data_IF_664425040172
#
_entry.id   IF_664425040172
#
_cell.length_a   1.000
_cell.length_b   1.000
_cell.length_c   1.000
_cell.angle_alpha   90.00
_cell.angle_beta   90.00
_cell.angle_gamma   90.00
#
_symmetry.space_group_name_H-M   'P 1'
#
loop_
_entity.id
_entity.type
_entity.pdbx_description
1 polymer ?
#
# COMPACT_ATOMS: atom_id res chain seq x y z
N UNK A 1 -37.23 20.99 -13.56
CA UNK A 1 -36.86 19.36 -13.07
C UNK A 1 -37.83 19.22 -11.49
N UNK A 2 -39.03 18.49 -11.86
CA UNK A 2 -39.52 18.08 -10.52
C UNK A 2 -38.79 17.34 -9.48
N UNK A 3 -39.21 17.68 -8.38
CA UNK A 3 -38.44 16.99 -6.90
C UNK A 3 -38.44 15.73 -7.08
N UNK A 4 -39.04 14.89 -7.29
CA UNK A 4 -39.14 13.63 -7.96
C UNK A 4 -38.10 13.16 -9.13
N UNK A 5 -37.61 13.83 -9.78
CA UNK A 5 -36.84 13.25 -11.08
C UNK A 5 -35.20 13.79 -10.05
N UNK A 6 -35.27 14.52 -9.13
CA UNK A 6 -33.89 14.54 -8.43
C UNK A 6 -33.79 13.05 -7.51
N UNK A 7 -34.75 12.99 -7.08
CA UNK A 7 -34.47 11.71 -5.98
C UNK A 7 -34.40 10.60 -6.84
N UNK A 8 -35.33 9.90 -7.60
CA UNK A 8 -35.13 8.96 -7.84
C UNK A 8 -34.95 8.78 -9.40
N UNK A 9 -33.75 7.55 -9.79
CA UNK A 9 -33.51 7.86 -10.75
C UNK A 9 -34.45 6.14 -11.32
N UNK A 10 -35.26 6.37 -12.41
CA UNK A 10 -36.11 5.73 -13.46
C UNK A 10 -35.18 4.49 -14.06
N UNK A 11 -34.09 4.50 -14.27
CA UNK A 11 -33.32 3.85 -15.17
C UNK A 11 -32.06 3.68 -15.09
N UNK A 12 -31.29 2.57 -14.28
CA UNK A 12 -29.63 2.20 -14.06
C UNK A 12 -29.46 0.95 -14.10
N UNK A 13 -28.57 0.56 -14.13
CA UNK A 13 -27.72 -0.52 -14.45
C UNK A 13 -27.00 -1.08 -13.46
N UNK A 14 -26.77 -2.16 -12.90
CA UNK A 14 -25.95 -3.16 -12.21
C UNK A 14 -25.30 -3.88 -13.29
N UNK A 15 -24.04 -4.89 -12.67
CA UNK A 15 -23.07 -5.67 -13.75
C UNK A 15 -24.17 -7.03 -13.89
N UNK A 16 -25.49 -7.28 -13.10
CA UNK A 16 -25.95 -8.29 -13.32
C UNK A 16 -27.15 -7.55 -14.99
N UNK A 17 -27.45 -6.61 -15.35
CA UNK A 17 -28.15 -5.76 -16.51
C UNK A 17 -27.63 -5.98 -18.08
N UNK A 18 -26.44 -6.08 -17.86
CA UNK A 18 -25.46 -5.99 -19.23
C UNK A 18 -24.78 -6.69 -19.38
N UNK A 19 -24.04 -7.05 -20.64
CA UNK A 19 -22.98 -7.82 -20.83
C UNK A 19 -22.04 -6.66 -21.92
N UNK A 20 -20.57 -7.04 -22.48
CA UNK A 20 -20.59 -6.43 -23.67
C UNK A 20 -20.47 -6.95 -24.81
N UNK A 21 -20.09 -5.87 -25.84
CA UNK A 21 -20.74 -6.68 -26.82
C UNK A 21 -19.38 -6.95 -27.40
N UNK A 22 -19.19 -8.15 -28.22
CA UNK A 22 -17.73 -8.11 -28.73
C UNK A 22 -17.44 -7.86 -29.89
N UNK A 23 -16.03 -7.64 -29.66
CA UNK A 23 -15.81 -6.49 -31.20
C UNK A 23 -14.35 -7.50 -31.74
N UNK A 24 -14.32 -6.57 -32.87
CA UNK A 24 -12.99 -7.55 -33.27
C UNK A 24 -11.75 -6.65 -32.56
N UNK A 25 -10.96 -7.60 -32.50
CA UNK A 25 -9.34 -7.46 -31.39
C UNK A 25 -8.41 -7.82 -32.38
N UNK A 26 -7.61 -7.13 -32.34
CA UNK A 26 -5.58 -7.25 -32.61
C UNK A 26 -5.21 -7.42 -32.13
N UNK A 27 -5.13 -7.79 -30.20
CA UNK A 27 -4.52 -8.15 -28.56
C UNK A 27 -4.82 -9.49 -28.66
N UNK A 28 -3.66 -10.45 -28.02
CA UNK A 28 -3.98 -11.16 -27.17
C UNK A 28 -3.66 -11.14 -26.03
N UNK A 29 -4.36 -12.29 -25.42
CA UNK A 29 -4.51 -12.06 -24.06
C UNK A 29 -3.31 -11.51 -23.17
N UNK A 30 -2.06 -12.33 -23.38
CA UNK A 30 -0.68 -12.24 -23.22
C UNK A 30 -0.29 -10.36 -23.39
N UNK A 31 -0.60 -10.03 -24.26
CA UNK A 31 -0.39 -8.91 -24.98
C UNK A 31 -1.03 -7.43 -24.26
N UNK A 32 -1.66 -8.25 -23.49
CA UNK A 32 -2.97 -6.89 -22.50
C UNK A 32 -1.97 -6.32 -21.38
N UNK A 33 -1.82 -5.02 -21.76
CA UNK A 33 -1.30 -4.22 -20.59
C UNK A 33 -2.45 -3.94 -19.32
N UNK A 34 -1.90 -4.41 -18.17
CA UNK A 34 -3.01 -4.40 -16.84
C UNK A 34 -2.79 -3.20 -15.94
N UNK A 35 -1.40 -2.49 -16.43
CA UNK A 35 -1.16 -0.99 -15.78
C UNK A 35 -2.10 0.16 -15.44
N UNK A 36 -2.07 0.66 -14.62
CA UNK A 36 -2.89 1.65 -14.18
C UNK A 36 -2.16 2.68 -13.54
N UNK A 37 -1.81 3.92 -13.68
CA UNK A 37 -1.63 5.23 -13.51
C UNK A 37 -3.14 5.56 -12.31
N UNK A 38 -2.97 4.99 -11.22
CA UNK A 38 -3.99 5.48 -10.16
C UNK A 38 -3.89 7.56 -9.76
N UNK A 39 -2.73 7.87 -9.21
CA UNK A 39 -2.32 8.70 -8.94
C UNK A 39 -0.38 9.12 -9.59
N UNK A 40 -0.61 10.50 -9.17
CA UNK A 40 1.06 10.92 -9.86
C UNK A 40 1.88 9.62 -9.20
N UNK A 41 1.58 9.42 -8.07
CA UNK A 41 3.08 8.39 -7.07
C UNK A 41 2.00 6.78 -7.30
N UNK A 42 0.93 6.62 -7.78
CA UNK A 42 0.74 4.98 -8.02
C UNK A 42 0.35 4.53 -8.73
N UNK A 43 1.28 3.61 -9.40
CA UNK A 43 1.25 2.69 -10.40
C UNK A 43 0.94 1.63 -10.34
N UNK A 44 -0.08 0.90 -10.45
CA UNK A 44 -0.65 -0.26 -10.05
C UNK A 44 -0.43 -1.09 -11.38
N UNK A 45 0.21 -2.20 -11.25
CA UNK A 45 0.32 -3.28 -12.47
C UNK A 45 -0.65 -4.50 -12.99
N UNK A 46 -1.82 -4.21 -11.84
CA UNK A 46 -2.85 -4.80 -12.28
C UNK A 46 -4.30 -3.68 -11.62
N UNK A 47 -5.47 -3.49 -11.93
CA UNK A 47 -6.93 -2.59 -11.61
C UNK A 47 -7.18 -3.20 -10.47
N UNK A 48 -6.51 -3.60 -9.41
CA UNK A 48 -7.50 -4.33 -8.22
C UNK A 48 -6.88 -3.70 -6.83
N UNK A 49 -8.11 -3.33 -5.90
CA UNK A 49 -7.49 -3.15 -4.22
C UNK A 49 -8.34 -3.65 -3.62
N UNK A 50 -8.09 -3.84 -2.26
CA UNK A 50 -8.27 -4.25 -0.78
C UNK A 50 -9.09 -3.58 -0.33
N UNK A 51 -10.54 -3.98 -0.15
CA UNK A 51 -11.35 -3.14 0.79
C UNK A 51 -10.38 -2.54 2.37
N UNK A 52 -11.06 -1.49 2.33
CA UNK A 52 -10.49 -0.85 4.18
C UNK A 52 -11.50 -1.34 5.52
N UNK A 53 -11.62 -2.49 5.05
CA UNK A 53 -12.52 -3.54 6.05
C UNK A 53 -11.53 -4.28 6.69
N UNK A 54 -11.92 -4.23 8.41
CA UNK A 54 -11.30 -4.89 9.30
C UNK A 54 -10.79 -6.48 9.28
N UNK A 55 -11.98 -7.06 8.67
CA UNK A 55 -11.75 -8.26 8.31
C UNK A 55 -11.02 -8.51 7.12
N UNK A 56 -10.72 -7.96 6.00
CA UNK A 56 -10.63 -8.00 4.84
C UNK A 56 -9.04 -7.64 4.42
N UNK A 57 -8.85 -6.18 5.27
CA UNK A 57 -6.85 -5.65 4.68
C UNK A 57 -6.82 -5.32 5.94
N UNK A 58 -5.58 -6.12 6.50
CA UNK A 58 -3.92 -5.88 7.57
C UNK A 58 -3.30 -6.08 6.62
N UNK A 59 -2.26 -5.60 6.68
CA UNK A 59 -0.80 -5.54 6.20
C UNK A 59 -0.47 -7.10 5.71
N UNK A 60 -1.23 -8.39 6.20
CA UNK A 60 -1.29 -9.41 5.51
C UNK A 60 -2.18 -9.60 3.64
N UNK A 61 -2.68 -8.83 4.04
CA UNK A 61 -3.55 -8.74 2.58
C UNK A 61 -2.89 -7.68 1.73
N UNK A 62 -2.41 -6.17 2.63
CA UNK A 62 -1.96 -5.29 1.95
C UNK A 62 -0.76 -5.90 1.40
N UNK A 63 0.12 -6.69 2.00
CA UNK A 63 1.15 -7.32 1.31
C UNK A 63 1.33 -8.23 -0.20
N UNK A 64 0.03 -9.13 -0.31
CA UNK A 64 -0.37 -10.04 -0.74
C UNK A 64 -0.53 -9.45 -2.02
N UNK A 65 -1.88 -8.26 -1.94
CA UNK A 65 -1.86 -7.62 -3.25
C UNK A 65 -1.32 -6.93 -3.65
N UNK A 66 -0.12 -6.42 -3.03
CA UNK A 66 0.97 -5.31 -3.82
C UNK A 66 1.95 -6.08 -4.21
N UNK A 67 1.72 -7.84 -3.82
CA UNK A 67 2.92 -8.35 -4.38
C UNK A 67 2.43 -8.70 -6.42
N UNK A 68 0.80 -8.72 -6.02
CA UNK A 68 0.25 -9.31 -7.55
C UNK A 68 0.10 -7.52 -8.54
N UNK A 69 0.98 -6.78 -7.66
CA UNK A 69 0.94 -5.40 -8.38
C UNK A 69 -0.75 -4.60 -8.03
N UNK A 70 -1.14 -4.73 -7.25
CA UNK A 70 -2.34 -4.19 -6.61
C UNK A 70 -2.12 -3.23 -5.56
N UNK A 71 -3.05 -2.91 -4.78
CA UNK A 71 -2.86 -1.70 -3.49
C UNK A 71 -3.75 -2.18 -2.45
N UNK A 72 -3.21 -2.53 -1.27
CA UNK A 72 -4.09 -2.91 -0.04
C UNK A 72 -4.15 -1.48 0.93
N UNK A 73 -5.69 -0.95 0.86
CA UNK A 73 -5.90 0.08 1.92
C UNK A 73 -6.15 -0.78 3.30
N UNK A 74 -5.43 -0.33 4.04
CA UNK A 74 -5.33 -0.85 5.78
C UNK A 74 -6.33 0.21 6.17
N UNK A 75 -6.98 -0.90 7.23
CA UNK A 75 -8.44 -0.24 7.85
C UNK A 75 -8.05 0.13 9.09
N UNK A 76 -8.85 1.26 9.38
CA UNK A 76 -9.44 2.49 10.42
C UNK A 76 -9.88 1.81 12.05
N UNK A 77 -10.04 0.33 11.86
CA UNK A 77 -10.43 -0.38 13.37
C UNK A 77 -9.79 -0.41 14.25
N UNK A 78 -8.60 0.60 14.20
CA UNK A 78 -7.67 0.15 15.70
C UNK A 78 -6.59 1.20 15.48
N UNK A 79 -5.95 1.45 16.85
CA UNK A 79 -5.24 2.87 17.25
C UNK A 79 -4.52 3.06 16.49
N UNK A 80 -3.82 4.75 16.04
CA UNK A 80 -3.33 5.06 15.48
C UNK A 80 -1.50 4.65 15.23
N UNK A 81 -1.64 3.94 16.28
CA UNK A 81 0.21 2.90 16.55
C UNK A 81 0.05 1.89 15.75
N UNK A 82 -1.21 1.39 15.59
CA UNK A 82 -1.39 0.30 15.58
C UNK A 82 -1.40 0.62 14.23
N UNK A 83 -2.10 0.84 13.57
CA UNK A 83 -2.20 1.11 11.75
C UNK A 83 -0.98 1.80 11.16
N UNK A 84 -0.46 2.41 11.86
CA UNK A 84 1.18 2.97 11.11
C UNK A 84 2.06 1.86 11.18
N UNK A 85 2.21 0.93 12.10
CA UNK A 85 2.68 -0.07 12.54
C UNK A 85 2.18 -1.14 11.69
N UNK A 86 1.42 -1.09 10.89
CA UNK A 86 0.51 -1.99 9.83
C UNK A 86 1.00 -1.31 9.02
N UNK A 87 0.96 -0.24 8.61
CA UNK A 87 2.04 0.35 6.78
C UNK A 87 3.44 0.12 7.49
N UNK A 88 4.07 0.30 7.94
CA UNK A 88 5.47 -0.05 8.17
C UNK A 88 5.79 -1.31 8.12
N UNK A 89 5.26 -2.24 8.38
CA UNK A 89 4.93 -3.65 8.07
C UNK A 89 5.09 -4.17 6.87
N UNK A 90 3.82 -3.65 6.05
CA UNK A 90 3.87 -3.30 4.34
C UNK A 90 5.68 -2.94 3.89
N UNK A 91 6.05 -1.55 4.40
CA UNK A 91 7.02 -1.26 3.72
C UNK A 91 8.69 -1.95 4.14
N UNK A 92 8.18 -2.41 5.11
CA UNK A 92 9.32 -3.58 5.26
C UNK A 92 9.52 -3.98 4.60
N UNK A 93 8.30 -5.24 4.06
CA UNK A 93 7.86 -6.56 3.64
C UNK A 93 8.94 -6.69 2.36
N UNK A 94 9.17 -5.59 1.38
CA UNK A 94 10.09 -6.15 0.32
C UNK A 94 11.03 -4.14 0.16
N UNK A 95 11.49 -4.50 0.31
CA UNK A 95 12.65 -3.10 -0.05
C UNK A 95 13.78 -3.33 -1.13
N UNK A 96 13.89 -4.36 -1.64
CA UNK A 96 14.80 -4.56 -2.81
C UNK A 96 16.30 -4.32 -2.16
N UNK A 97 16.42 -3.04 -1.43
CA UNK A 97 17.31 -2.67 -0.61
C UNK A 97 16.70 -2.23 0.60
N UNK A 98 16.96 -2.35 1.89
CA UNK A 98 16.51 -1.66 2.81
C UNK A 98 17.54 -0.69 3.60
N UNK A 99 16.78 0.20 2.67
CA UNK A 99 17.61 1.36 3.51
C UNK A 99 17.39 1.86 5.09
N UNK A 100 18.20 2.03 5.73
CA UNK A 100 18.16 2.34 7.37
C UNK A 100 17.54 1.08 8.01
N UNK A 101 18.24 -0.28 8.05
CA UNK A 101 18.35 -1.45 8.37
C UNK A 101 18.48 -1.30 10.02
N UNK A 102 17.64 -1.97 10.62
CA UNK A 102 17.65 -1.95 12.33
C UNK A 102 19.02 -2.46 12.58
N UNK A 103 19.66 -1.77 13.59
CA UNK A 103 21.15 -2.13 14.03
C UNK A 103 21.09 -2.52 15.37
N UNK A 104 22.06 -2.95 15.93
CA UNK A 104 22.54 -2.89 17.55
C UNK A 104 24.19 -2.86 17.79
N UNK A 105 24.21 -2.83 18.70
CA UNK A 105 25.87 -1.95 19.04
C UNK A 105 26.57 -3.84 19.88
N UNK A 106 27.89 -4.11 19.95
CA UNK A 106 28.53 -4.72 20.38
C UNK A 106 27.70 -5.07 21.72
N UNK A 107 27.48 -4.16 22.15
CA UNK A 107 27.28 -4.04 23.98
C UNK A 107 25.95 -4.74 24.20
N UNK A 108 25.03 -4.83 23.29
CA UNK A 108 23.86 -5.22 23.40
C UNK A 108 23.79 -6.57 23.46
N UNK A 109 22.75 -7.17 24.83
CA UNK A 109 22.81 -8.87 24.65
C UNK A 109 22.29 -9.57 23.45
N UNK A 110 22.71 -10.68 23.80
CA UNK A 110 22.15 -11.61 22.72
C UNK A 110 20.74 -11.85 22.97
N UNK A 111 20.10 -11.91 24.15
CA UNK A 111 18.42 -11.53 24.32
C UNK A 111 17.81 -10.10 23.54
N UNK A 112 18.33 -9.11 23.78
CA UNK A 112 17.77 -8.21 23.48
C UNK A 112 17.75 -8.25 21.47
N UNK A 113 18.73 -8.95 20.73
CA UNK A 113 18.51 -9.35 19.28
C UNK A 113 17.92 -10.10 18.95
N UNK A 114 17.74 -11.56 19.94
CA UNK A 114 16.65 -12.39 19.52
C UNK A 114 15.18 -11.32 19.87
N UNK A 115 14.75 -10.91 21.00
CA UNK A 115 13.58 -10.24 20.84
C UNK A 115 13.52 -9.13 19.60
N UNK A 116 13.97 -8.91 18.87
CA UNK A 116 14.61 -7.66 17.87
C UNK A 116 14.08 -8.46 16.25
N UNK A 117 15.09 -9.68 16.27
CA UNK A 117 14.75 -10.55 15.40
C UNK A 117 13.35 -11.22 15.52
N UNK A 118 12.99 -11.74 16.16
CA UNK A 118 11.49 -11.95 16.49
C UNK A 118 10.28 -11.35 16.39
N UNK A 119 10.43 -10.17 16.52
CA UNK A 119 9.41 -8.89 16.62
C UNK A 119 9.13 -8.31 15.34
N UNK A 120 10.35 -8.38 14.46
CA UNK A 120 10.28 -7.98 13.00
C UNK A 120 10.49 -9.05 11.92
N UNK A 121 10.59 -10.53 12.38
CA UNK A 121 10.38 -11.82 11.43
C UNK A 121 12.19 -11.75 10.86
N UNK A 122 12.97 -10.51 11.27
CA UNK A 122 14.49 -11.17 10.10
C UNK A 122 15.03 -11.74 11.07
N UNK A 123 16.20 -12.27 10.29
CA UNK A 123 17.08 -13.13 10.30
C UNK A 123 18.65 -13.19 10.58
N UNK A 124 18.46 -11.77 11.12
CA UNK A 124 20.61 -10.98 11.21
C UNK A 124 19.74 -9.59 11.24
N UNK A 125 20.76 -8.64 11.70
CA UNK A 125 20.95 -7.50 12.56
C UNK A 125 22.38 -7.17 12.23
N UNK A 126 22.66 -5.88 11.44
CA UNK A 126 24.30 -5.48 10.97
C UNK A 126 23.99 -5.21 12.65
N UNK A 127 25.21 -4.61 13.00
CA UNK A 127 26.22 -4.52 14.52
C UNK A 127 26.92 -3.16 14.16
N UNK A 128 26.95 -2.38 14.67
CA UNK A 128 27.76 -0.90 14.73
C UNK A 128 28.22 -0.41 15.54
N UNK A 129 29.21 0.53 15.75
CA UNK A 129 30.35 1.05 16.97
C UNK A 129 29.34 1.39 17.74
N UNK A 130 28.89 1.87 17.42
CA UNK A 130 27.42 3.09 18.23
C UNK A 130 26.11 3.48 17.72
N UNK A 131 25.68 4.30 18.74
CA UNK A 131 24.15 5.08 17.78
C UNK A 131 24.51 6.27 17.04
N UNK A 132 25.65 7.03 17.94
CA UNK A 132 26.14 8.09 17.15
C UNK A 132 27.19 8.05 16.00
N UNK A 133 27.72 6.89 15.83
CA UNK A 133 28.59 6.62 14.81
C UNK A 133 28.08 5.15 14.50
N UNK A 134 27.62 4.78 13.07
CA UNK A 134 26.81 3.83 12.85
C UNK A 134 27.94 3.00 11.54
N UNK A 135 29.53 3.63 12.30
CA UNK A 135 30.42 2.28 11.49
C UNK A 135 30.06 1.16 11.33
N UNK A 136 30.16 0.60 10.63
CA UNK A 136 29.78 -1.34 10.93
C UNK A 136 30.90 -1.84 10.98
N UNK A 137 30.83 -2.66 12.56
CA UNK A 137 31.74 -3.42 12.96
C UNK A 137 31.45 -5.18 12.99
N UNK A 138 29.96 -5.28 12.70
CA UNK A 138 29.59 -6.79 12.61
C UNK A 138 28.61 -7.10 12.09
N UNK A 139 27.83 -8.13 12.15
CA UNK A 139 26.73 -8.72 11.79
C UNK A 139 26.25 -9.98 12.25
N UNK A 140 25.01 -9.78 12.77
CA UNK A 140 24.67 -10.90 13.86
C UNK A 140 23.47 -11.60 13.03
N UNK A 141 23.19 -13.49 13.00
CA UNK A 141 22.62 -14.15 12.37
C UNK A 141 21.86 -15.20 13.11
N UNK A 142 20.98 -15.69 12.57
CA UNK A 142 20.27 -16.66 13.17
C UNK A 142 21.50 -18.07 13.37
N UNK A 143 22.61 -17.83 12.48
CA UNK A 143 23.49 -19.18 12.06
C UNK A 143 24.12 -18.89 13.68
N UNK A 144 24.70 -17.42 14.19
CA UNK A 144 25.99 -17.52 15.07
C UNK A 144 25.06 -17.75 16.46
N UNK A 145 23.41 -17.54 16.15
CA UNK A 145 22.87 -17.78 17.40
C UNK A 145 22.09 -19.26 17.61
N UNK A 146 22.53 -19.98 16.86
CA UNK A 146 21.59 -21.44 16.56
C UNK A 146 22.04 -22.94 17.87
N UNK A 147 23.57 -21.99 18.98
CA UNK A 147 24.09 -23.07 19.58
C UNK A 147 24.06 -22.35 20.35
N UNK A 148 23.52 -21.01 20.77
CA UNK A 148 23.89 -20.35 21.86
C UNK A 148 22.64 -20.45 23.17
N UNK A 149 23.01 -21.17 24.03
CA UNK A 149 22.12 -21.11 25.32
C UNK A 149 22.35 -19.91 26.16
N UNK A 150 23.37 -19.77 26.63
CA UNK A 150 23.14 -18.19 27.51
C UNK A 150 23.01 -17.01 27.13
N UNK A 151 21.76 -16.96 26.77
CA UNK A 151 21.42 -15.16 26.15
C UNK A 151 21.50 -14.05 26.41
N UNK A 152 22.09 -14.11 27.85
CA UNK A 152 22.61 -12.67 28.56
C UNK A 152 24.18 -12.01 28.29
N UNK A 153 24.64 -12.62 27.27
CA UNK A 153 26.37 -12.80 26.82
C UNK A 153 25.98 -11.37 25.76
N UNK A 154 26.99 -10.65 25.63
CA UNK A 154 27.13 -9.62 24.32
C UNK A 154 27.63 -9.92 23.52
N UNK A 155 26.59 -9.24 22.61
CA UNK A 155 26.91 -9.64 20.89
C UNK A 155 27.76 -9.67 20.89
N UNK A 156 29.35 -8.73 21.15
CA UNK A 156 30.37 -9.14 20.69
C UNK A 156 30.87 -10.36 20.70
N UNK A 157 30.55 -10.88 21.48
CA UNK A 157 30.92 -12.47 22.00
C UNK A 157 30.65 -13.19 20.39
N UNK A 158 29.62 -13.22 20.16
CA UNK A 158 28.68 -14.33 19.23
C UNK A 158 28.80 -13.87 17.90
N UNK A 159 29.03 -12.17 17.32
CA UNK A 159 29.06 -11.90 16.47
C UNK A 159 30.18 -12.29 15.31
N UNK A 160 29.81 -12.68 14.05
CA UNK A 160 30.34 -12.18 12.93
C UNK A 160 31.21 -11.06 13.04
N UNK A 161 32.66 -10.82 13.20
CA UNK A 161 33.38 -9.97 12.78
C UNK A 161 34.63 -9.73 11.33
N UNK A 162 35.08 -8.63 11.30
CA UNK A 162 36.12 -8.57 9.92
C UNK A 162 36.84 -10.00 9.77
N UNK A 163 36.88 -10.44 8.51
CA UNK A 163 36.63 -9.21 7.53
C UNK A 163 35.31 -9.20 7.08
N UNK A 164 34.73 -8.06 7.33
CA UNK A 164 32.74 -8.30 6.81
C UNK A 164 32.95 -8.28 5.36
N UNK A 165 32.13 -8.82 4.33
CA UNK A 165 31.36 -8.76 3.16
C UNK A 165 30.29 -7.53 3.13
N UNK A 166 30.85 -6.54 2.53
CA UNK A 166 29.67 -5.43 2.06
C UNK A 166 30.07 -5.01 0.49
N UNK A 167 29.28 -3.93 0.54
CA UNK A 167 29.16 -3.41 -0.42
C UNK A 167 28.81 -1.86 -0.61
N UNK A 168 29.68 -0.83 -1.48
CA UNK A 168 28.65 0.27 -1.51
C UNK A 168 27.22 0.84 -1.68
N UNK A 169 26.90 1.94 -1.60
CA UNK A 169 25.60 2.69 -1.48
C UNK A 169 25.36 2.32 -3.26
N UNK A 170 24.07 2.05 -3.49
CA UNK A 170 24.13 1.83 -5.06
C UNK A 170 24.44 0.38 -6.02
N UNK A 171 24.79 -0.02 -4.88
CA UNK A 171 24.62 -1.54 -5.95
C UNK A 171 22.87 -1.93 -5.77
N UNK A 172 23.71 -2.64 -7.48
CA UNK A 172 22.30 -3.08 -8.06
C UNK A 172 21.80 -4.33 -7.08
N UNK A 173 20.62 -5.08 -7.36
CA UNK A 173 20.50 -6.04 -7.58
C UNK A 173 21.24 -7.11 -7.69
N UNK A 174 21.77 -7.11 -9.10
CA UNK A 174 22.21 -8.05 -9.62
C UNK A 174 23.79 -8.06 -9.49
N UNK A 175 24.12 -7.48 -9.19
CA UNK A 175 26.29 -7.62 -8.45
C UNK A 175 25.33 -8.13 -6.99
N UNK A 176 24.92 -7.45 -6.21
CA UNK A 176 24.63 -7.81 -4.73
C UNK A 176 23.99 -9.58 -4.58
N UNK A 177 23.70 -9.83 -5.91
CA UNK A 177 23.20 -11.67 -6.17
C UNK A 177 24.35 -12.19 -6.21
N UNK A 178 25.47 -11.42 -6.88
CA UNK A 178 26.64 -12.31 -7.58
C UNK A 178 27.83 -12.35 -6.22
N UNK A 179 27.32 -11.16 -5.40
CA UNK A 179 28.53 -10.95 -4.19
C UNK A 179 27.94 -12.08 -3.17
N UNK A 180 26.59 -12.51 -3.01
CA UNK A 180 26.02 -12.88 -2.11
C UNK A 180 26.26 -14.91 -2.41
N UNK A 181 26.22 -14.55 -3.58
CA UNK A 181 26.41 -16.46 -4.45
C UNK A 181 27.93 -16.56 -3.68
N UNK A 182 28.80 -15.50 -4.22
CA UNK A 182 30.16 -15.76 -4.65
C UNK A 182 30.83 -16.05 -2.93
N UNK A 183 30.30 -15.30 -2.05
CA UNK A 183 30.77 -15.18 -0.60
C UNK A 183 29.74 -16.19 -0.11
N UNK A 184 29.12 -16.53 -0.52
CA UNK A 184 27.85 -17.87 0.34
C UNK A 184 27.32 -17.30 1.62
N UNK A 185 26.97 -16.00 1.54
CA UNK A 185 26.14 -15.10 2.45
C UNK A 185 24.54 -15.10 1.93
N UNK A 186 24.26 -14.55 3.05
CA UNK A 186 22.91 -14.07 3.15
C UNK A 186 22.48 -12.83 3.12
N UNK A 187 22.97 -12.40 3.76
CA UNK A 187 23.21 -10.34 3.76
C UNK A 187 24.46 -9.82 3.54
N UNK A 188 23.86 -8.80 2.70
CA UNK A 188 24.99 -7.56 1.93
C UNK A 188 25.32 -6.33 2.75
N UNK A 189 25.30 -5.69 3.55
CA UNK A 189 25.65 -4.66 4.79
C UNK A 189 25.64 -3.89 3.27
N UNK A 190 25.14 -2.79 3.13
CA UNK A 190 25.64 -1.32 2.60
C UNK A 190 26.30 -0.30 3.11
N UNK A 191 27.44 -0.20 3.01
CA UNK A 191 28.00 1.14 3.52
C UNK A 191 28.71 2.47 2.69
N UNK A 192 28.67 3.72 3.32
CA UNK A 192 29.15 4.47 2.42
C UNK A 192 30.72 4.83 2.91
N UNK A 193 31.09 5.95 1.99
CA UNK A 193 32.85 5.72 1.98
C UNK A 193 34.02 5.96 3.43
N UNK A 194 32.50 6.44 4.18
CA UNK A 194 33.12 6.37 5.67
C UNK A 194 32.97 4.72 6.71
N UNK A 195 32.72 3.84 5.64
CA UNK A 195 32.10 2.80 6.38
C UNK A 195 31.03 2.62 7.31
N UNK A 196 30.05 3.89 7.17
CA UNK A 196 28.77 3.82 8.11
C UNK A 196 28.11 3.04 7.38
N UNK A 197 26.77 1.83 8.14
CA UNK A 197 25.69 1.66 7.53
C UNK A 197 24.64 2.42 6.91
N UNK A 198 24.46 2.15 6.05
CA UNK A 198 23.74 3.01 5.13
C UNK A 198 22.33 2.00 4.53
N UNK A 199 22.46 0.78 4.01
CA UNK A 199 21.72 -0.65 3.33
C UNK A 199 21.89 -1.63 4.47
N UNK A 200 20.62 -2.45 3.69
CA UNK A 200 21.32 -3.94 3.46
C UNK A 200 20.85 -4.61 2.41
N UNK A 201 21.11 -5.46 1.77
CA UNK A 201 20.49 -6.74 0.75
C UNK A 201 20.19 -8.09 1.37
N UNK A 202 19.51 -8.59 1.43
CA UNK A 202 19.32 -10.00 1.69
C UNK A 202 18.61 -10.83 0.53
N UNK A 203 19.31 -11.92 0.72
CA UNK A 203 18.76 -12.99 -0.71
C UNK A 203 17.03 -13.00 -0.60
N UNK A 204 16.48 -12.94 0.42
CA UNK A 204 14.88 -13.14 0.69
C UNK A 204 14.87 -12.04 -0.37
N UNK A 205 15.06 -10.68 -0.24
CA UNK A 205 14.41 -9.77 -1.16
C UNK A 205 15.05 -10.02 -2.26
N UNK A 206 15.96 -10.37 -3.30
CA UNK A 206 16.38 -10.57 -4.65
C UNK A 206 15.51 -12.03 -5.17
N UNK A 207 15.45 -13.00 -3.96
CA UNK A 207 14.05 -14.35 -3.95
C UNK A 207 12.64 -13.47 -4.87
N UNK A 208 12.40 -12.36 -3.77
CA UNK A 208 11.07 -11.88 -4.06
C UNK A 208 10.90 -11.34 -5.22
N UNK A 209 11.83 -10.10 -5.69
CA UNK A 209 11.65 -9.73 -7.06
C UNK A 209 11.68 -10.72 -8.35
N UNK A 210 12.38 -11.83 -7.89
CA UNK A 210 11.80 -13.09 -8.72
C UNK A 210 10.82 -13.70 -8.88
N UNK A 211 10.13 -13.73 -7.94
CA UNK A 211 8.85 -14.43 -7.41
C UNK A 211 7.84 -13.53 -7.77
N UNK A 212 7.58 -12.43 -7.45
CA UNK A 212 6.59 -11.06 -7.96
C UNK A 212 7.66 -10.15 -8.49
N UNK A 213 7.59 -10.41 -9.96
CA UNK A 213 8.17 -9.15 -10.91
C UNK A 213 7.35 -8.40 -11.09
N UNK A 214 6.13 -8.48 -11.13
CA UNK A 214 5.21 -7.68 -10.97
C UNK A 214 4.77 -6.52 -9.68
N UNK A 215 5.15 -6.93 -8.67
CA UNK A 215 5.01 -5.93 -7.72
C UNK A 215 4.92 -4.42 -7.85
N UNK A 216 3.54 -4.25 -7.23
CA UNK A 216 3.63 -2.80 -7.41
C UNK A 216 4.55 -2.19 -5.87
N UNK A 217 5.43 -0.82 -6.57
CA UNK A 217 6.81 -0.31 -5.37
C UNK A 217 6.69 0.87 -5.81
N UNK A 218 6.72 1.57 -4.58
CA UNK A 218 7.27 3.08 -4.75
C UNK A 218 8.55 2.98 -5.66
N UNK A 219 9.05 4.49 -5.49
CA UNK A 219 10.34 4.72 -6.18
C UNK A 219 12.13 4.31 -5.30
N UNK A 220 11.47 3.97 -4.37
CA UNK A 220 12.45 3.29 -3.31
C UNK A 220 12.28 1.58 -3.53
N UNK A 221 11.55 1.13 -4.30
CA UNK A 221 11.21 -0.38 -4.46
C UNK A 221 10.75 -1.06 -3.20
N UNK A 222 9.95 0.23 -2.38
CA UNK A 222 9.23 -0.72 -1.27
C UNK A 222 7.77 -0.84 -1.55
N UNK A 223 6.69 -2.15 -1.33
CA UNK A 223 5.57 -2.20 -1.35
C UNK A 223 4.46 -1.19 -1.40
N UNK A 224 3.71 -0.87 -2.54
CA UNK A 224 2.98 0.09 -2.17
C UNK A 224 1.13 -0.31 -0.87
N UNK A 225 1.08 1.05 -0.75
CA UNK A 225 0.06 0.65 0.62
C UNK A 225 -0.53 1.94 0.70
N UNK A 226 -1.96 1.85 1.08
CA UNK A 226 -2.79 3.09 1.36
C UNK A 226 -3.50 2.64 2.84
N UNK A 227 -3.85 3.82 3.30
CA UNK A 227 -4.82 3.15 4.38
C UNK A 227 -5.72 4.36 5.05
N UNK A 228 -6.91 3.99 5.42
CA UNK A 228 -7.97 4.55 5.08
C UNK A 228 -7.81 5.72 6.61
N UNK A 229 -8.98 6.64 6.99
CA UNK A 229 -8.98 7.99 7.61
C UNK A 229 -10.50 8.12 7.93
N UNK A 230 -11.24 8.09 9.20
CA UNK A 230 -12.80 8.88 9.17
C UNK A 230 -12.73 10.30 9.15
N UNK A 231 -13.90 10.88 9.27
CA UNK A 231 -13.80 12.57 9.93
C UNK A 231 -14.07 12.83 10.79
N UNK A 232 -13.40 11.88 11.68
CA UNK A 232 -13.31 12.27 13.09
C UNK A 232 -12.25 13.08 13.91
N UNK A 233 -12.54 13.52 14.93
CA UNK A 233 -11.24 14.15 15.98
C UNK A 233 -10.06 13.84 15.55
N UNK A 234 -9.82 12.68 15.88
CA UNK A 234 -8.40 11.87 15.33
C UNK A 234 -7.40 12.02 14.17
N UNK A 235 -8.87 12.80 12.87
CA UNK A 235 -8.19 12.46 11.82
C UNK A 235 -6.79 13.17 11.52
N UNK A 236 -6.64 14.17 11.89
CA UNK A 236 -5.42 14.84 11.38
C UNK A 236 -4.41 14.03 11.61
N UNK A 237 -3.94 13.81 13.92
CA UNK A 237 -3.05 12.67 13.93
C UNK A 237 -2.74 11.17 13.12
N UNK A 238 -3.73 10.71 13.13
CA UNK A 238 -3.83 9.59 12.14
C UNK A 238 -3.05 9.68 10.84
N UNK A 239 -3.59 10.82 10.21
CA UNK A 239 -3.16 11.00 9.11
C UNK A 239 -1.57 11.22 9.00
N UNK A 240 -1.03 12.05 9.92
CA UNK A 240 0.22 12.11 9.95
C UNK A 240 0.70 11.31 10.47
N UNK A 241 0.52 10.51 11.51
CA UNK A 241 1.28 9.28 11.71
C UNK A 241 1.47 8.28 10.38
N UNK A 242 0.20 8.11 9.60
CA UNK A 242 0.57 7.19 8.58
C UNK A 242 1.54 7.92 7.40
N UNK A 243 1.54 9.25 7.00
CA UNK A 243 2.93 9.88 6.38
C UNK A 243 3.68 9.45 6.82
N UNK A 244 4.12 9.80 8.42
CA UNK A 244 5.59 9.22 8.84
C UNK A 244 5.67 8.07 8.40
N UNK A 245 5.04 7.07 8.91
CA UNK A 245 5.01 5.53 8.51
C UNK A 245 5.36 5.40 6.84
N UNK A 246 5.36 6.63 5.93
CA UNK A 246 5.08 6.15 4.80
C UNK A 246 4.39 5.43 3.74
N UNK A 247 3.39 5.86 4.52
CA UNK A 247 1.89 5.35 2.97
C UNK A 247 1.77 6.24 2.39
N UNK A 248 1.57 5.56 1.09
CA UNK A 248 1.59 5.91 -0.49
C UNK A 248 0.61 6.99 -0.91
N UNK A 249 -1.19 6.46 0.17
CA UNK A 249 -2.14 7.23 -0.32
C UNK A 249 -2.93 7.47 1.34
N UNK A 250 -3.32 7.97 1.38
CA UNK A 250 -5.07 8.30 2.47
C UNK A 250 -6.11 8.86 1.85
N UNK A 251 -6.79 7.07 2.21
CA UNK A 251 -8.21 6.64 1.48
C UNK A 251 -9.17 7.81 3.01
N UNK A 252 -10.05 8.56 2.75
CA UNK A 252 -11.12 9.04 3.17
C UNK A 252 -12.07 8.36 3.36
N UNK A 253 -12.77 7.53 3.89
CA UNK A 253 -13.78 6.69 3.97
C UNK A 253 -14.85 6.78 4.57
N UNK A 254 -15.40 6.79 3.68
CA UNK A 254 -17.26 7.43 4.51
C UNK A 254 -18.34 7.07 4.04
N UNK A 255 -19.50 6.54 4.56
CA UNK A 255 -20.17 6.23 4.02
C UNK A 255 -21.25 7.24 3.48
N UNK A 256 -20.80 8.07 2.96
CA UNK A 256 -21.30 9.52 2.23
C UNK A 256 -20.66 10.96 1.83
N UNK A 257 -19.86 10.41 0.88
CA UNK A 257 -18.36 11.17 0.16
C UNK A 257 -18.62 12.64 0.57
N UNK A 258 -20.14 12.53 -0.63
CA UNK A 258 -20.71 14.08 -0.46
C UNK A 258 -21.78 14.72 0.51
N UNK A 259 -20.99 14.54 1.65
CA UNK A 259 -21.67 15.39 2.89
C UNK A 259 -20.69 16.91 2.89
N UNK A 260 -21.22 17.73 3.61
CA UNK A 260 -20.84 18.90 3.76
C UNK A 260 -19.57 18.86 4.90
N UNK A 261 -19.93 17.97 5.72
CA UNK A 261 -19.01 17.89 6.99
C UNK A 261 -17.40 17.58 6.77
N UNK A 262 -17.91 15.61 5.02
CA UNK A 262 -16.57 15.31 4.40
C UNK A 262 -15.94 16.27 3.56
N UNK A 263 -16.88 17.13 2.67
CA UNK A 263 -15.79 17.50 1.89
C UNK A 263 -14.94 18.77 2.72
N UNK A 264 -15.45 19.44 3.51
CA UNK A 264 -14.95 20.34 4.50
C UNK A 264 -13.80 19.98 5.24
N UNK A 265 -13.85 18.80 5.86
CA UNK A 265 -12.67 17.97 6.50
C UNK A 265 -11.82 17.36 5.38
N UNK A 266 -11.81 17.00 4.22
CA UNK A 266 -11.14 16.74 2.63
C UNK A 266 -10.19 17.95 2.75
N UNK A 267 -10.83 19.30 2.76
CA UNK A 267 -10.04 20.47 1.79
C UNK A 267 -8.84 20.80 3.31
N UNK A 268 -9.30 21.18 4.25
CA UNK A 268 -8.49 20.95 5.59
C UNK A 268 -7.49 20.24 5.98
N UNK A 269 -7.76 19.26 5.19
CA UNK A 269 -6.63 17.72 5.25
C UNK A 269 -5.70 18.32 3.85
N UNK A 270 -6.15 19.18 2.94
CA UNK A 270 -5.57 19.20 1.79
C UNK A 270 -4.65 20.13 2.26
N UNK A 271 -4.87 21.10 2.66
CA UNK A 271 -4.41 22.35 3.36
C UNK A 271 -3.05 21.81 3.95
N UNK A 272 -3.44 20.91 5.08
CA UNK A 272 -2.22 20.49 6.05
C UNK A 272 -1.33 19.29 5.36
N UNK A 273 -1.65 18.79 4.40
CA UNK A 273 -0.82 17.81 3.67
C UNK A 273 -1.41 17.84 2.28
N UNK A 274 -0.54 19.09 1.45
CA UNK A 274 -0.49 19.38 0.37
C UNK A 274 -0.18 18.04 -0.51
N UNK A 275 1.13 17.76 -0.82
CA UNK A 275 1.54 16.35 -1.29
C UNK A 275 1.07 15.21 -0.68
N UNK A 276 0.42 14.96 -0.05
CA UNK A 276 -0.39 13.53 0.44
C UNK A 276 -1.61 13.21 -0.93
N UNK A 277 -1.18 12.17 -1.63
CA UNK A 277 -2.31 11.88 -2.29
C UNK A 277 -3.18 11.43 -1.78
N UNK A 278 -4.63 12.03 -1.89
CA UNK A 278 -5.94 11.73 -1.14
C UNK A 278 -6.98 10.77 -2.27
N UNK A 279 -7.06 9.65 -1.98
CA UNK A 279 -8.23 9.29 -2.40
C UNK A 279 -9.83 9.41 -1.43
N UNK A 280 -10.88 9.72 -1.55
CA UNK A 280 -12.02 9.82 -0.97
C UNK A 280 -13.31 9.49 -1.63
N UNK A 281 -14.24 9.00 -0.67
CA UNK A 281 -15.65 8.28 -0.85
C UNK A 281 -16.23 8.51 0.28
N UNK A 282 -17.47 7.38 0.07
CA UNK A 282 -17.96 6.83 -1.51
C UNK A 282 -19.17 7.84 -1.64
N UNK A 283 -19.28 8.49 -2.83
CA UNK A 283 -20.18 8.76 -3.98
C UNK A 283 -20.62 7.84 -5.30
N UNK A 284 -21.89 8.48 -5.49
CA UNK A 284 -22.39 7.29 -6.97
C UNK A 284 -22.95 8.31 -7.54
N UNK A 285 -22.67 9.66 -7.90
CA UNK A 285 -23.05 10.72 -8.89
C UNK A 285 -22.35 11.53 -9.56
N UNK A 286 -22.62 12.23 -10.45
CA UNK A 286 -21.50 13.11 -11.31
C UNK A 286 -21.41 14.26 -10.68
N UNK A 287 -22.29 14.78 -9.85
CA UNK A 287 -22.24 16.19 -8.96
C UNK A 287 -21.56 15.87 -7.10
N UNK A 288 -21.27 14.85 -6.83
CA UNK A 288 -20.55 13.99 -5.70
C UNK A 288 -19.19 13.84 -6.03
N UNK A 289 -18.93 13.42 -7.24
CA UNK A 289 -17.31 12.71 -8.05
C UNK A 289 -16.44 14.43 -8.31
N UNK A 290 -17.64 15.32 -8.73
CA UNK A 290 -17.35 16.71 -8.95
C UNK A 290 -17.23 17.50 -7.81
N UNK A 291 -17.67 17.48 -7.02
CA UNK A 291 -17.41 17.98 -5.32
C UNK A 291 -16.35 17.76 -4.43
N UNK A 292 -16.14 16.65 -4.95
CA UNK A 292 -14.49 15.84 -4.28
C UNK A 292 -13.35 16.23 -5.11
N UNK A 293 -13.59 16.32 -6.24
CA UNK A 293 -12.16 16.70 -7.29
C UNK A 293 -11.92 18.43 -7.29
N UNK A 294 -13.42 19.07 -6.81
CA UNK A 294 -12.87 20.47 -6.82
C UNK A 294 -12.63 20.85 -5.16
N UNK A 295 -12.37 19.93 -4.05
CA UNK A 295 -11.67 20.60 -3.17
C UNK A 295 -10.43 19.41 -2.63
N UNK A 296 -9.87 19.12 -4.35
CA UNK A 296 -8.44 18.84 -4.16
C UNK A 296 -8.35 16.80 -3.94
N UNK A 297 -8.93 16.40 -4.04
CA UNK A 297 -8.99 14.94 -4.14
C UNK A 297 -8.04 14.13 -5.35
N UNK A 298 -7.48 13.55 -5.49
CA UNK A 298 -7.07 12.63 -6.50
C UNK A 298 -7.38 11.83 -6.77
N UNK A 299 -8.23 10.93 -6.21
CA UNK A 299 -9.08 10.28 -6.65
C UNK A 299 -10.13 9.83 -5.82
N UNK A 300 -11.38 9.34 -6.65
CA UNK A 300 -12.62 9.38 -5.95
C UNK A 300 -13.09 7.65 -6.19
N UNK A 301 -13.47 6.84 -4.61
CA UNK A 301 -13.96 5.97 -4.50
C UNK A 301 -15.59 6.17 -4.57
N UNK A 302 -16.17 4.87 -5.59
CA UNK A 302 -17.72 4.88 -6.34
C UNK A 302 -18.31 3.73 -5.71
N UNK A 303 -19.56 3.98 -5.32
CA UNK A 303 -20.43 3.07 -4.41
C UNK A 303 -21.45 3.18 -3.76
N UNK A 304 -22.24 3.16 -3.31
CA UNK A 304 -23.31 3.78 -2.96
C UNK A 304 -24.11 2.43 -2.93
N UNK A 305 -23.93 1.66 -1.90
CA UNK A 305 -24.91 0.19 -1.84
C UNK A 305 -24.90 -0.95 -2.10
N UNK A 306 -23.80 -1.36 -3.49
CA UNK A 306 -23.48 -2.15 -4.15
C UNK A 306 -22.88 -3.58 -3.56
N UNK A 307 -22.42 -3.30 -2.66
CA UNK A 307 -21.58 -4.18 -1.47
C UNK A 307 -22.29 -5.41 -1.46
N UNK A 308 -21.93 -6.73 -1.41
CA UNK A 308 -22.64 -7.61 -0.53
C UNK A 308 -23.19 -7.56 0.86
N UNK A 309 -22.14 -7.17 1.65
CA UNK A 309 -22.75 -7.11 2.85
C UNK A 309 -23.44 -5.62 3.62
N UNK A 310 -22.93 -4.62 2.62
CA UNK A 310 -23.82 -3.20 2.41
C UNK A 310 -25.92 -3.27 2.94
N UNK A 311 -25.73 -2.92 3.74
CA UNK A 311 -27.42 -2.38 4.28
C UNK A 311 -28.20 -1.23 4.20
N UNK A 312 -26.89 -0.38 3.35
CA UNK A 312 -27.51 1.30 2.92
C UNK A 312 -28.35 0.81 2.28
N UNK A 313 -28.87 0.25 0.86
CA UNK A 313 -30.02 -0.06 -0.08
C UNK A 313 -31.43 -1.02 0.95
N UNK A 314 -30.92 -1.41 2.13
CA UNK A 314 -32.19 -2.12 2.83
C UNK A 314 -32.47 -1.43 4.05
N UNK A 315 -31.72 -0.46 4.82
CA UNK A 315 -31.95 -0.13 5.87
C UNK A 315 -32.49 1.72 5.62
N UNK A 316 -31.63 2.28 4.59
CA UNK A 316 -31.54 3.74 4.34
C UNK A 316 -32.92 4.09 2.94
N UNK A 317 -32.84 3.11 2.14
CA UNK A 317 -33.50 2.95 1.19
C UNK A 317 -32.78 4.02 -0.37
N UNK A 318 -31.53 4.15 -0.10
CA UNK A 318 -30.38 4.92 -0.73
C UNK A 318 -28.86 3.97 -1.54
N UNK A 319 -29.26 4.49 -3.09
CA UNK A 319 -28.07 3.73 -3.67
C UNK A 319 -28.39 3.80 -5.11
N UNK A 320 -27.40 3.97 -5.67
CA UNK A 320 -27.77 3.93 -7.72
C UNK A 320 -26.84 2.47 -7.56
N UNK A 321 -27.52 1.90 -8.86
CA UNK A 321 -26.99 0.89 -9.90
C UNK A 321 -25.62 0.80 -9.96
N UNK A 322 -24.69 0.07 -9.87
CA UNK A 322 -23.39 0.47 -9.81
C UNK A 322 -22.31 0.77 -11.43
N UNK A 323 -22.97 0.41 -12.16
CA UNK A 323 -22.63 0.44 -13.43
C UNK A 323 -22.91 1.37 -14.20
N UNK A 324 -24.12 2.21 -13.51
CA UNK A 324 -24.47 3.74 -13.90
C UNK A 324 -24.03 4.68 -13.05
N UNK A 325 -23.57 4.61 -11.70
CA UNK A 325 -22.52 5.16 -11.14
C UNK A 325 -20.99 5.27 -11.21
N UNK A 326 -20.28 4.13 -11.76
CA UNK A 326 -18.94 4.35 -12.22
C UNK A 326 -19.34 5.36 -13.79
N UNK A 327 -20.23 4.90 -14.56
CA UNK A 327 -20.27 5.81 -16.07
C UNK A 327 -20.22 6.97 -15.58
N UNK A 328 -21.43 7.91 -14.52
CA UNK A 328 -21.77 9.24 -14.54
C UNK A 328 -20.75 9.55 -13.68
N UNK A 329 -19.78 8.95 -12.47
CA UNK A 329 -18.56 9.33 -12.28
C UNK A 329 -17.43 9.48 -13.48
N UNK A 330 -17.06 8.35 -13.68
CA UNK A 330 -15.83 8.53 -15.32
C UNK A 330 -16.60 9.52 -16.19
N UNK A 331 -17.61 10.00 -16.19
CA UNK A 331 -17.71 11.27 -16.86
C UNK A 331 -17.27 12.41 -16.48
N UNK A 332 -17.51 12.90 -15.07
CA UNK A 332 -16.50 13.94 -14.42
C UNK A 332 -15.17 13.76 -14.81
N UNK A 333 -14.42 12.11 -14.06
CA UNK A 333 -13.34 11.86 -13.80
C UNK A 333 -12.60 12.23 -15.27
N UNK A 334 -12.75 12.11 -16.27
CA UNK A 334 -12.24 12.22 -18.07
C UNK A 334 -12.36 14.32 -17.86
N UNK A 335 -13.55 14.73 -17.42
CA UNK A 335 -13.34 16.19 -17.29
C UNK A 335 -12.08 17.06 -16.67
N UNK A 336 -11.33 15.96 -15.49
CA UNK A 336 -10.61 16.67 -14.25
C UNK A 336 -9.45 15.68 -14.67
N UNK A 337 -9.16 14.95 -16.19
CA UNK A 337 -8.15 14.04 -16.09
C UNK A 337 -7.83 12.81 -15.17
N UNK A 338 -8.68 12.75 -13.73
CA UNK A 338 -8.35 11.98 -12.82
C UNK A 338 -9.01 10.63 -12.97
N UNK A 339 -8.59 10.07 -12.12
CA UNK A 339 -9.02 8.32 -12.08
C UNK A 339 -10.37 8.27 -10.79
N UNK A 340 -10.87 7.08 -11.25
CA UNK A 340 -12.41 6.50 -9.96
C UNK A 340 -11.96 5.23 -9.72
N UNK A 341 -12.55 4.64 -8.93
CA UNK A 341 -12.49 3.48 -8.13
C UNK A 341 -13.62 3.03 -7.95
N UNK A 342 -13.96 1.96 -8.90
CA UNK A 342 -15.18 1.14 -8.91
C UNK A 342 -14.86 0.30 -7.84
N UNK A 343 -16.18 0.63 -6.33
CA UNK A 343 -16.47 -0.05 -5.18
C UNK A 343 -17.28 -0.57 -5.22
N UNK A 344 -17.36 -1.74 -4.89
CA UNK A 344 -18.24 -3.45 -4.29
C UNK A 344 -19.10 -3.53 -5.99
N UNK A 345 -20.16 -4.64 -5.14
CA UNK A 345 -21.08 -4.99 -6.20
C UNK A 345 -20.31 -6.19 -7.10
N UNK A 346 -18.88 -5.89 -7.01
CA UNK A 346 -17.82 -7.46 -8.22
C UNK A 346 -17.82 -8.35 -7.35
N UNK A 347 -19.01 -9.57 -8.28
CA UNK A 347 -19.27 -11.21 -8.03
C UNK A 347 -17.98 -11.89 -8.76
N UNK A 348 -18.24 -11.62 -9.92
CA UNK A 348 -17.45 -12.73 -10.49
C UNK A 348 -16.37 -11.18 -11.51
N UNK A 349 -15.43 -12.43 -12.31
CA UNK A 349 -14.20 -11.51 -12.89
C UNK A 349 -15.14 -10.86 -14.34
N UNK A 350 -16.24 -11.28 -14.63
CA UNK A 350 -16.43 -10.35 -16.15
C UNK A 350 -17.33 -9.42 -15.35
N UNK A 351 -17.45 -9.41 -13.80
CA UNK A 351 -17.99 -7.75 -13.28
C UNK A 351 -16.74 -6.53 -13.21
N UNK A 352 -15.24 -7.22 -13.29
CA UNK A 352 -14.10 -6.20 -13.29
C UNK A 352 -14.37 -5.98 -14.70
N UNK A 353 -14.27 -6.35 -15.97
CA UNK A 353 -14.45 -5.99 -17.45
C UNK A 353 -15.52 -5.33 -17.35
N UNK A 354 -16.43 -5.40 -17.09
CA UNK A 354 -17.84 -4.42 -17.08
C UNK A 354 -17.53 -2.93 -15.94
N UNK A 355 -16.91 -3.15 -14.61
CA UNK A 355 -16.57 -2.09 -14.13
C UNK A 355 -15.58 -0.99 -15.47
N UNK A 356 -14.48 -1.69 -15.55
CA UNK A 356 -13.30 -1.01 -16.71
C UNK A 356 -13.66 -0.05 -18.05
N UNK A 357 -14.75 -0.99 -18.54
CA UNK A 357 -15.60 -0.38 -19.61
C UNK A 357 -16.35 0.57 -19.32
N UNK A 358 -17.03 0.72 -17.99
CA UNK A 358 -18.02 1.83 -17.51
C UNK A 358 -17.13 2.97 -17.14
N UNK A 359 -15.49 2.71 -17.08
CA UNK A 359 -14.96 4.16 -17.04
C UNK A 359 -13.95 3.67 -15.62
N UNK A 360 -14.27 2.71 -14.93
CA UNK A 360 -13.47 2.47 -13.36
C UNK A 360 -12.11 2.52 -13.98
N UNK A 361 -11.15 3.24 -13.28
CA UNK A 361 -9.88 2.65 -13.44
C UNK A 361 -9.29 1.33 -12.76
N UNK A 362 -9.54 1.07 -11.58
CA UNK A 362 -9.76 0.03 -10.65
C UNK A 362 -10.59 -0.47 -9.91
N UNK A 363 -10.89 -1.59 -9.76
CA UNK A 363 -12.11 -2.01 -9.01
C UNK A 363 -11.58 -2.46 -7.35
N UNK A 364 -12.58 -2.58 -6.23
CA UNK A 364 -12.52 -2.76 -5.20
C UNK A 364 -13.63 -4.02 -4.78
#
# INVERSE_FOLDING_TARGET
>A
MSMWETKFQKEGYTFDDVLLIPAESHVLPNDVDLQVQLAKNLLLKIPLMSASMDTVTDSTMAIAIARQGGLGVIHKNMSIEAQAEEVHKVKRSESGVILNPFFLTPKHSVQEAEKLMAKYHISGVPIVESFENQKLVGILTNRDLRFITDYSIEIEEVMTKEPLITAPVGTSLKEAESILQRHKIEKLPLVDEKGNLSGLITIKDIEKVIEFPNSAKDEHGRLLVAAAVGITSDTFERAKALLEAGVDAIVIDTAHGHSAGVIRKIKEIREIFPDATLIAGNVATAEGTRALFEVGVDVVKVGIGPGSICTTRVVAGVGVPQVTAIYDAATVAREYGKAIIADGGIKYSGDIVKAIAAGGHVVM
#
